data_IF_486859438167
#
_entry.id   IF_486859438167
#
_cell.length_a   1.000
_cell.length_b   1.000
_cell.length_c   1.000
_cell.angle_alpha   90.00
_cell.angle_beta   90.00
_cell.angle_gamma   90.00
#
_symmetry.space_group_name_H-M   'P 1'
#
loop_
_entity.id
_entity.type
_entity.pdbx_description
1 polymer ?
#
# COMPACT_ATOMS: atom_id res chain seq x y z
N UNK A 1 -21.16 -24.33 -32.47
CA UNK A 1 -19.88 -23.98 -31.35
C UNK A 1 -19.08 -24.75 -30.48
N UNK A 2 -18.17 -25.20 -30.82
CA UNK A 2 -17.21 -26.34 -30.49
C UNK A 2 -17.55 -26.15 -28.93
N UNK A 3 -17.85 -27.46 -28.19
CA UNK A 3 -18.02 -27.62 -26.39
C UNK A 3 -15.88 -27.27 -26.02
N UNK A 4 -16.54 -26.63 -25.08
CA UNK A 4 -14.46 -26.25 -24.68
C UNK A 4 -14.59 -27.82 -24.06
N UNK A 5 -13.49 -28.10 -23.86
CA UNK A 5 -12.44 -29.28 -23.13
C UNK A 5 -12.12 -29.12 -22.37
N UNK A 6 -11.92 -29.31 -20.99
CA UNK A 6 -10.29 -28.87 -20.47
C UNK A 6 -9.36 -29.63 -20.77
N UNK A 7 -8.89 -29.01 -20.33
CA UNK A 7 -7.09 -28.70 -20.35
C UNK A 7 -6.36 -30.30 -20.17
N UNK A 8 -5.68 -31.15 -20.87
CA UNK A 8 -5.30 -32.20 -20.31
C UNK A 8 -4.26 -32.66 -19.10
N UNK A 9 -3.91 -31.84 -19.17
CA UNK A 9 -2.31 -31.30 -18.10
C UNK A 9 -3.49 -31.17 -16.31
N UNK A 10 -4.57 -30.62 -16.66
CA UNK A 10 -5.97 -30.33 -15.45
C UNK A 10 -6.54 -31.57 -14.99
N UNK A 11 -6.72 -32.60 -15.72
CA UNK A 11 -7.48 -33.88 -15.45
C UNK A 11 -6.62 -34.64 -14.72
N UNK A 12 -4.82 -34.37 -13.99
CA UNK A 12 -4.47 -34.85 -13.21
C UNK A 12 -4.63 -34.83 -12.00
N UNK A 13 -4.75 -35.77 -11.02
CA UNK A 13 -4.94 -35.85 -9.84
C UNK A 13 -4.23 -34.39 -8.72
N UNK A 14 -4.53 -33.72 -7.97
CA UNK A 14 -3.84 -32.67 -7.06
C UNK A 14 -3.35 -33.49 -6.06
N UNK A 15 -2.22 -32.79 -5.53
CA UNK A 15 -1.42 -31.37 -6.36
C UNK A 15 -1.14 -31.89 -7.20
N UNK A 16 -0.91 -30.74 -8.09
CA UNK A 16 -0.40 -30.31 -9.50
C UNK A 16 0.87 -29.99 -9.45
N UNK A 17 1.91 -30.17 -10.39
CA UNK A 17 3.37 -29.27 -10.02
C UNK A 17 3.09 -28.02 -10.80
N UNK A 18 3.34 -26.93 -10.42
CA UNK A 18 3.19 -25.41 -11.24
C UNK A 18 3.94 -24.42 -11.27
N UNK A 19 4.07 -23.96 -12.26
CA UNK A 19 5.21 -22.96 -12.94
C UNK A 19 4.43 -21.95 -13.05
N UNK A 20 5.32 -20.62 -12.70
CA UNK A 20 4.32 -19.23 -13.61
C UNK A 20 4.49 -18.89 -15.14
N UNK A 21 3.88 -18.20 -15.40
CA UNK A 21 4.16 -18.19 -16.65
C UNK A 21 5.09 -16.89 -16.67
N UNK A 22 5.85 -16.52 -17.68
CA UNK A 22 7.26 -15.63 -17.74
C UNK A 22 7.01 -14.64 -17.71
N UNK A 23 5.57 -13.54 -18.33
CA UNK A 23 5.05 -12.05 -18.87
C UNK A 23 4.52 -11.22 -18.00
N UNK A 24 4.36 -11.68 -16.78
CA UNK A 24 3.86 -10.32 -15.56
C UNK A 24 4.12 -9.36 -14.60
N UNK A 25 5.07 -9.36 -14.42
CA UNK A 25 5.58 -9.29 -13.53
C UNK A 25 6.46 -8.00 -13.37
N UNK A 26 7.48 -7.15 -14.10
CA UNK A 26 7.84 -6.21 -14.37
C UNK A 26 7.17 -5.20 -13.42
N UNK A 27 6.02 -5.13 -14.43
CA UNK A 27 5.28 -3.88 -13.80
C UNK A 27 4.53 -3.95 -12.52
N UNK A 28 4.02 -5.22 -11.79
CA UNK A 28 3.25 -5.39 -10.49
C UNK A 28 4.34 -5.13 -9.74
N UNK A 29 5.86 -5.74 -9.92
CA UNK A 29 6.77 -5.48 -9.30
C UNK A 29 7.13 -4.25 -8.88
N UNK A 30 7.37 -3.00 -10.10
CA UNK A 30 8.02 -2.07 -9.58
C UNK A 30 6.68 -1.26 -9.29
N UNK A 31 5.44 -1.51 -9.68
CA UNK A 31 4.28 -0.69 -9.02
C UNK A 31 4.72 -1.14 -7.31
N UNK A 32 5.10 -2.03 -6.90
CA UNK A 32 4.71 -2.57 -5.50
C UNK A 32 6.07 -1.80 -4.84
N UNK A 33 7.53 -1.81 -5.57
CA UNK A 33 8.84 -0.85 -5.36
C UNK A 33 8.33 0.82 -4.98
N UNK A 34 7.52 0.97 -6.22
CA UNK A 34 7.38 2.25 -5.76
C UNK A 34 6.57 2.82 -4.95
N UNK A 35 5.28 2.10 -4.80
CA UNK A 35 4.11 2.01 -3.56
C UNK A 35 5.18 2.13 -2.00
N UNK A 36 6.18 0.63 -1.84
CA UNK A 36 7.08 0.91 -0.85
C UNK A 36 7.87 1.98 -0.57
N UNK A 37 8.36 2.61 -1.91
CA UNK A 37 9.25 3.43 -1.71
C UNK A 37 8.66 5.17 -1.16
N UNK A 38 7.07 5.16 -1.61
CA UNK A 38 6.31 6.44 -0.91
C UNK A 38 6.04 6.11 0.35
N UNK A 39 5.95 5.20 0.91
CA UNK A 39 5.21 4.71 2.01
C UNK A 39 6.89 4.71 3.14
N UNK A 40 7.72 4.06 2.38
CA UNK A 40 8.90 4.45 3.31
C UNK A 40 8.91 6.16 3.51
N UNK A 41 9.13 7.12 2.49
CA UNK A 41 9.57 8.79 2.87
C UNK A 41 8.20 8.75 3.86
N UNK A 42 7.15 8.62 3.69
CA UNK A 42 6.41 9.35 4.92
C UNK A 42 6.51 8.53 5.78
N UNK A 43 7.10 7.33 6.53
CA UNK A 43 7.34 6.83 7.62
C UNK A 43 8.33 7.71 8.13
N UNK A 44 9.67 7.89 6.85
CA UNK A 44 10.66 8.90 7.33
C UNK A 44 10.31 10.21 8.05
N UNK A 45 9.01 10.81 6.91
CA UNK A 45 8.70 12.19 7.66
C UNK A 45 7.83 12.16 9.05
N UNK A 46 7.48 11.22 9.07
CA UNK A 46 6.44 10.80 10.59
C UNK A 46 7.56 10.40 11.54
N UNK A 47 9.08 9.58 11.32
CA UNK A 47 9.91 9.41 11.85
C UNK A 47 10.52 10.82 12.65
N UNK A 48 11.40 11.51 11.49
CA UNK A 48 11.65 12.71 12.03
C UNK A 48 10.76 13.59 12.86
N UNK A 49 9.33 13.67 12.32
CA UNK A 49 8.05 14.42 13.30
C UNK A 49 8.63 14.28 14.82
N UNK A 50 8.16 12.43 15.11
CA UNK A 50 8.11 12.02 16.40
C UNK A 50 9.56 12.18 17.30
N UNK A 51 10.43 12.02 16.64
CA UNK A 51 11.85 12.05 16.86
C UNK A 51 12.05 13.74 17.47
N UNK A 52 11.60 14.72 16.34
CA UNK A 52 11.76 16.16 16.99
C UNK A 52 10.37 16.08 18.02
N UNK A 53 9.84 15.77 18.35
CA UNK A 53 9.14 15.97 19.18
C UNK A 53 9.65 15.50 20.64
N UNK A 54 10.53 14.23 20.47
CA UNK A 54 11.23 13.19 21.48
C UNK A 54 12.24 14.46 21.73
N UNK A 55 12.87 14.87 21.19
CA UNK A 55 14.13 15.93 21.33
C UNK A 55 13.30 17.11 22.29
N UNK A 56 12.28 17.60 21.81
CA UNK A 56 11.53 18.76 22.61
C UNK A 56 11.36 18.15 23.90
N UNK A 57 10.83 17.11 23.80
CA UNK A 57 10.57 16.50 25.80
C UNK A 57 11.96 16.04 26.74
N UNK A 58 12.81 15.46 26.03
CA UNK A 58 13.44 15.08 26.54
C UNK A 58 14.87 15.13 25.99
N UNK A 59 15.06 15.97 25.41
CA UNK A 59 16.27 16.32 24.45
C UNK A 59 17.24 17.00 25.88
N UNK A 60 18.70 17.35 25.59
CA UNK A 60 19.56 17.40 26.74
C UNK A 60 19.85 18.77 26.28
N UNK A 61 19.33 19.80 27.73
CA UNK A 61 19.05 21.36 27.09
C UNK A 61 20.60 21.71 27.38
N UNK A 62 20.94 22.87 26.55
CA UNK A 62 22.41 23.39 26.29
C UNK A 62 22.18 24.99 25.74
N UNK A 63 22.88 25.86 26.45
CA UNK A 63 23.05 27.16 26.60
C UNK A 63 22.73 27.94 25.06
N UNK A 64 22.18 28.86 24.75
CA UNK A 64 22.30 29.14 23.10
C UNK A 64 22.54 30.44 23.35
N UNK A 65 22.93 31.43 22.06
CA UNK A 65 22.52 32.97 22.40
C UNK A 65 22.09 33.34 21.10
N UNK A 66 21.19 33.94 21.34
CA UNK A 66 20.46 34.96 19.97
C UNK A 66 21.41 35.61 19.35
N UNK A 67 21.73 35.71 17.91
CA UNK A 67 22.88 36.63 17.20
C UNK A 67 22.26 37.29 16.86
N UNK A 68 21.17 37.16 16.11
CA UNK A 68 20.39 37.78 14.79
C UNK A 68 18.76 38.01 15.03
N UNK A 69 18.17 38.80 14.44
CA UNK A 69 16.73 38.33 14.59
C UNK A 69 16.36 38.69 12.43
N UNK A 70 15.92 38.06 12.09
CA UNK A 70 15.43 38.05 10.50
C UNK A 70 14.06 38.46 10.23
N UNK A 71 13.29 38.89 9.38
CA UNK A 71 12.19 39.13 8.72
C UNK A 71 12.23 38.53 7.44
N UNK A 72 11.78 37.72 6.99
CA UNK A 72 11.25 37.38 5.90
C UNK A 72 9.62 37.32 5.33
N UNK A 73 9.57 37.67 3.90
CA UNK A 73 8.19 37.82 3.26
C UNK A 73 7.57 36.78 2.95
N UNK A 74 6.75 35.70 3.47
CA UNK A 74 6.53 34.81 2.50
C UNK A 74 5.94 35.21 0.72
N UNK A 75 5.63 34.02 -0.17
CA UNK A 75 5.02 34.18 -1.27
C UNK A 75 3.31 35.08 -1.14
N UNK A 76 3.02 34.83 -0.13
CA UNK A 76 1.76 35.45 0.03
C UNK A 76 1.80 37.29 1.20
N UNK A 77 2.77 37.91 1.23
CA UNK A 77 3.14 38.96 1.22
C UNK A 77 3.71 38.82 3.03
N UNK A 78 2.95 37.66 3.71
CA UNK A 78 2.98 37.92 5.53
C UNK A 78 4.67 37.58 5.91
N UNK A 79 4.76 38.39 6.56
CA UNK A 79 5.74 38.32 7.84
C UNK A 79 5.68 36.98 8.10
N UNK A 80 7.14 36.27 7.71
CA UNK A 80 7.77 35.37 8.75
C UNK A 80 9.07 35.78 9.76
N UNK A 81 8.67 35.80 10.68
CA UNK A 81 9.14 36.16 11.82
C UNK A 81 10.73 35.08 12.33
N UNK A 82 11.94 34.99 12.56
CA UNK A 82 12.96 34.22 12.67
C UNK A 82 14.06 34.81 13.72
N UNK A 83 14.70 33.78 14.64
CA UNK A 83 15.71 34.29 15.38
C UNK A 83 16.82 33.41 15.15
N UNK A 84 18.00 33.95 14.85
CA UNK A 84 18.86 33.40 14.48
C UNK A 84 19.88 32.80 15.58
N UNK A 85 20.71 32.01 16.27
CA UNK A 85 20.69 31.77 17.72
C UNK A 85 22.19 31.05 17.02
N UNK A 86 23.53 30.94 18.00
CA UNK A 86 24.65 29.54 17.70
C UNK A 86 24.45 29.82 19.19
N UNK A 87 25.37 28.21 18.75
CA UNK A 87 25.11 27.43 20.23
C UNK A 87 26.33 26.47 20.04
N UNK A 88 27.60 25.88 20.98
CA UNK A 88 28.35 24.86 20.87
C UNK A 88 28.21 23.76 21.37
N UNK A 89 27.90 22.88 19.69
CA UNK A 89 27.51 21.29 19.86
C UNK A 89 28.79 20.78 19.49
N UNK A 90 28.94 19.55 20.36
CA UNK A 90 30.54 18.65 20.21
C UNK A 90 31.97 19.50 19.86
N UNK A 91 31.85 20.60 21.08
CA UNK A 91 33.17 22.08 20.98
C UNK A 91 32.88 22.45 19.32
N UNK A 92 31.56 22.73 18.62
CA UNK A 92 31.77 23.50 17.41
C UNK A 92 30.85 24.43 17.45
N UNK A 93 30.72 25.29 17.01
CA UNK A 93 29.97 26.35 16.75
C UNK A 93 28.90 26.67 15.49
N UNK A 94 27.87 26.33 16.41
CA UNK A 94 26.72 26.01 15.15
C UNK A 94 25.70 26.93 15.01
N UNK A 95 25.93 27.36 14.16
CA UNK A 95 24.42 28.97 13.59
C UNK A 95 23.46 28.06 13.25
N UNK A 96 21.71 28.27 14.05
CA UNK A 96 20.59 27.89 13.31
C UNK A 96 19.67 29.11 13.05
N UNK A 97 18.80 28.84 12.80
CA UNK A 97 17.09 30.08 12.40
C UNK A 97 16.20 28.94 12.71
N UNK A 98 15.36 29.81 13.78
CA UNK A 98 14.00 29.31 13.88
C UNK A 98 12.97 29.85 13.80
N UNK A 99 11.65 29.68 13.65
CA UNK A 99 10.53 30.55 13.16
C UNK A 99 10.10 30.62 14.26
N UNK A 100 9.62 31.86 14.84
CA UNK A 100 8.61 32.38 16.43
C UNK A 100 7.48 33.19 15.76
N UNK A 101 6.67 33.24 16.90
CA UNK A 101 5.22 34.06 16.97
C UNK A 101 5.98 35.68 17.07
N UNK A 102 5.20 37.02 16.42
CA UNK A 102 5.95 38.06 16.15
C UNK A 102 5.73 38.38 18.06
N UNK A 103 4.75 37.90 18.26
CA UNK A 103 5.07 38.52 20.19
C UNK A 103 6.39 38.03 20.96
N UNK A 104 6.73 36.94 20.17
CA UNK A 104 8.04 36.27 21.07
C UNK A 104 9.19 36.59 20.34
N UNK A 105 9.09 37.22 19.09
CA UNK A 105 10.10 37.79 18.19
C UNK A 105 10.28 39.17 18.75
N UNK A 106 9.38 39.91 19.25
CA UNK A 106 9.39 41.03 19.82
C UNK A 106 10.16 40.97 21.23
N UNK A 107 9.94 40.17 21.90
CA UNK A 107 10.35 40.42 23.35
C UNK A 107 11.85 39.70 23.24
N UNK A 108 12.48 39.25 22.42
CA UNK A 108 14.26 38.17 22.20
C UNK A 108 15.13 39.55 21.73
N UNK A 109 15.95 40.12 21.87
CA UNK A 109 16.68 40.81 21.74
C UNK A 109 18.21 40.09 20.81
N UNK A 110 19.06 40.84 20.21
CA UNK A 110 20.47 40.44 20.08
C UNK A 110 21.20 39.97 21.53
N UNK A 111 21.78 38.73 21.86
CA UNK A 111 23.13 38.56 22.74
C UNK A 111 22.00 38.33 24.01
N UNK A 112 20.89 38.09 23.41
CA UNK A 112 19.59 36.94 24.84
C UNK A 112 20.04 35.75 24.97
N UNK A 113 20.50 35.53 26.43
CA UNK A 113 20.40 33.99 26.12
C UNK A 113 19.49 33.06 26.24
N UNK A 114 18.93 31.86 25.46
CA UNK A 114 18.09 31.25 25.56
C UNK A 114 18.58 29.75 26.04
N UNK A 115 17.72 29.01 25.91
CA UNK A 115 17.90 27.23 25.79
C UNK A 115 17.74 26.45 24.46
N UNK A 116 18.52 25.34 24.54
CA UNK A 116 18.23 25.17 22.79
C UNK A 116 18.11 23.39 23.90
N UNK A 117 17.33 22.76 23.25
CA UNK A 117 17.09 21.63 23.47
C UNK A 117 17.71 20.60 22.14
N UNK A 118 18.77 19.49 22.35
CA UNK A 118 19.59 18.90 21.45
C UNK A 118 19.36 17.45 21.38
N UNK A 119 19.23 16.43 20.49
CA UNK A 119 18.92 14.91 20.64
C UNK A 119 20.17 14.63 21.06
N UNK A 120 20.44 13.34 21.75
CA UNK A 120 21.45 12.96 22.64
C UNK A 120 22.38 12.18 21.86
N UNK A 121 21.39 11.04 20.84
CA UNK A 121 21.81 10.47 19.79
C UNK A 121 22.30 10.64 18.65
N UNK A 122 21.88 12.29 18.42
CA UNK A 122 22.06 12.49 16.83
C UNK A 122 22.51 13.92 16.98
N UNK A 123 23.51 14.85 17.76
CA UNK A 123 23.54 16.04 18.18
C UNK A 123 23.26 16.95 17.25
N UNK A 124 22.89 17.77 16.59
CA UNK A 124 22.95 18.82 15.30
C UNK A 124 22.28 18.26 14.25
N UNK A 125 21.75 17.16 14.46
CA UNK A 125 20.86 16.76 13.61
C UNK A 125 19.46 17.74 13.31
N UNK A 126 18.48 17.44 14.92
CA UNK A 126 17.70 18.47 15.41
C UNK A 126 18.11 19.12 16.68
N UNK A 127 17.62 20.32 16.16
CA UNK A 127 17.60 21.30 17.74
C UNK A 127 16.03 22.06 17.53
N UNK A 128 16.06 22.06 19.02
CA UNK A 128 14.72 23.12 19.41
C UNK A 128 14.89 24.22 19.90
N UNK A 129 14.68 25.08 19.65
CA UNK A 129 14.94 26.24 20.55
C UNK A 129 13.65 26.54 21.74
N UNK A 130 14.27 26.45 22.95
CA UNK A 130 12.74 26.44 24.19
C UNK A 130 12.91 27.86 24.54
N UNK A 131 12.03 28.41 24.19
CA UNK A 131 11.76 29.87 24.43
C UNK A 131 10.60 30.37 25.43
N UNK A 132 10.31 31.18 26.89
CA UNK A 132 9.71 31.16 27.93
C UNK A 132 8.18 31.63 26.78
N UNK A 133 7.10 31.18 27.00
CA UNK A 133 5.81 31.47 26.72
C UNK A 133 5.38 30.75 25.09
N UNK A 134 6.02 30.26 24.67
CA UNK A 134 5.72 29.13 23.45
C UNK A 134 5.58 27.93 23.97
N UNK A 135 3.82 28.18 23.52
CA UNK A 135 3.52 26.74 23.48
C UNK A 135 3.27 26.10 22.31
N UNK A 136 3.97 25.74 22.11
CA UNK A 136 3.42 24.77 20.66
C UNK A 136 3.36 22.94 21.25
N UNK A 137 2.05 23.12 20.63
CA UNK A 137 1.29 21.76 21.20
C UNK A 137 1.72 20.69 20.69
N UNK A 138 1.73 19.62 20.78
CA UNK A 138 2.62 18.71 19.67
C UNK A 138 1.77 18.30 18.86
N UNK A 139 2.26 18.49 17.57
CA UNK A 139 1.46 17.52 16.30
C UNK A 139 1.46 16.55 16.39
N UNK A 140 1.19 15.42 17.24
CA UNK A 140 1.23 14.25 16.71
C UNK A 140 0.03 13.75 15.75
N UNK A 141 -0.66 14.44 15.08
CA UNK A 141 -1.79 14.13 14.02
C UNK A 141 -0.67 13.81 12.74
N UNK A 142 -0.18 14.61 12.29
CA UNK A 142 0.69 13.87 10.84
C UNK A 142 1.34 12.71 11.46
N UNK A 143 2.59 12.77 12.33
CA UNK A 143 3.10 11.12 12.37
C UNK A 143 1.67 10.14 12.41
N UNK A 144 0.78 10.22 13.59
CA UNK A 144 0.20 9.18 13.56
C UNK A 144 -0.63 8.71 12.28
N UNK A 145 -1.13 9.86 10.96
CA UNK A 145 -1.85 9.33 9.59
C UNK A 145 -0.33 8.69 8.97
N UNK A 146 0.84 9.30 8.92
CA UNK A 146 1.98 9.19 8.16
C UNK A 146 2.10 7.60 8.67
N UNK A 147 2.13 7.07 10.18
CA UNK A 147 2.12 5.39 10.36
C UNK A 147 0.93 4.90 9.87
N UNK A 148 -0.14 5.59 10.09
CA UNK A 148 -1.43 4.47 9.76
C UNK A 148 -1.21 4.37 8.47
N UNK A 149 -1.06 5.40 7.25
CA UNK A 149 -0.59 5.21 6.11
C UNK A 149 0.35 4.20 5.89
N UNK A 150 1.45 3.93 6.26
CA UNK A 150 2.67 3.13 5.81
C UNK A 150 1.98 1.77 6.25
N UNK A 151 1.19 1.50 7.54
CA UNK A 151 1.18 0.00 7.69
C UNK A 151 -0.30 -0.05 7.00
N UNK A 152 -0.87 0.41 6.12
CA UNK A 152 -1.72 -0.33 5.53
C UNK A 152 -1.28 -0.42 3.88
N UNK A 153 -0.23 0.56 3.90
CA UNK A 153 0.73 0.42 2.59
C UNK A 153 1.23 -1.12 2.42
N UNK A 154 1.87 -1.08 3.68
CA UNK A 154 2.46 -2.07 3.79
C UNK A 154 1.67 -3.64 3.92
N UNK A 155 0.44 -3.80 4.44
CA UNK A 155 -0.27 -4.55 4.28
C UNK A 155 -0.98 -4.64 3.07
N UNK A 156 -1.24 -4.23 1.98
CA UNK A 156 -1.08 -4.15 1.06
C UNK A 156 0.16 -4.84 0.23
N UNK A 157 0.55 -4.27 0.17
CA UNK A 157 1.98 -4.70 -0.35
C UNK A 157 2.39 -6.22 -0.28
N UNK A 158 2.07 -6.55 0.97
CA UNK A 158 2.69 -8.27 1.41
C UNK A 158 1.00 -8.67 1.01
N UNK A 159 -0.03 -8.48 1.01
CA UNK A 159 -1.01 -8.79 0.45
C UNK A 159 -1.23 -9.33 -1.26
N UNK A 160 -0.58 -8.57 -1.99
CA UNK A 160 -0.57 -8.14 -3.41
C UNK A 160 0.64 -9.30 -4.40
N UNK A 161 1.91 -9.16 -3.31
CA UNK A 161 2.96 -9.70 -3.49
C UNK A 161 2.94 -10.91 -3.12
N UNK A 162 2.32 -11.38 -1.99
CA UNK A 162 2.96 -12.88 -1.23
C UNK A 162 1.56 -13.39 -1.14
N UNK A 163 0.64 -12.42 -0.66
CA UNK A 163 -0.76 -13.57 0.08
C UNK A 163 -1.62 -13.97 -1.63
N UNK A 164 -1.98 -12.83 -2.41
CA UNK A 164 -2.43 -13.27 -3.51
C UNK A 164 -1.68 -14.42 -4.66
N UNK A 165 -0.87 -14.25 -4.92
CA UNK A 165 -0.22 -15.32 -5.81
C UNK A 165 -0.01 -16.64 -5.07
N UNK A 166 0.22 -16.58 -4.09
CA UNK A 166 0.15 -17.56 -3.07
C UNK A 166 -1.36 -18.66 -3.56
N UNK A 167 -2.52 -17.81 -3.17
CA UNK A 167 -3.47 -18.32 -2.96
C UNK A 167 -4.32 -18.85 -4.90
N UNK A 168 -3.31 -18.08 -5.70
CA UNK A 168 -3.65 -18.54 -6.99
C UNK A 168 -3.19 -19.61 -7.53
N UNK A 169 -1.81 -19.85 -7.12
CA UNK A 169 -0.75 -20.65 -7.20
C UNK A 169 -1.63 -21.76 -6.05
N UNK A 170 -1.97 -22.05 -5.30
CA UNK A 170 -2.90 -23.36 -4.56
C UNK A 170 -4.15 -23.31 -5.26
N UNK A 171 -4.55 -22.34 -5.71
CA UNK A 171 -6.04 -22.58 -6.53
C UNK A 171 -5.46 -22.98 -8.39
N UNK A 172 -4.13 -23.09 -8.78
CA UNK A 172 -4.20 -23.90 -9.95
C UNK A 172 -3.33 -25.30 -9.38
N UNK A 173 -2.52 -25.61 -8.31
CA UNK A 173 -2.18 -26.75 -8.21
C UNK A 173 -3.28 -27.64 -7.23
N UNK A 174 -4.63 -27.09 -6.55
CA UNK A 174 -5.27 -27.78 -5.87
C UNK A 174 -6.52 -27.83 -6.28
N UNK A 175 -7.01 -26.78 -7.39
CA UNK A 175 -8.48 -26.52 -7.79
C UNK A 175 -9.21 -27.80 -8.28
N UNK A 176 -10.35 -27.81 -8.38
CA UNK A 176 -11.01 -28.67 -9.31
C UNK A 176 -11.31 -27.99 -10.70
N UNK A 177 -11.27 -28.66 -11.84
CA UNK A 177 -11.64 -27.84 -13.05
C UNK A 177 -12.90 -27.60 -13.34
N UNK A 178 -13.63 -26.67 -13.47
CA UNK A 178 -14.65 -26.70 -14.11
C UNK A 178 -14.77 -26.02 -15.50
N UNK A 179 -16.28 -26.41 -16.20
CA UNK A 179 -16.43 -25.33 -17.68
C UNK A 179 -17.23 -24.09 -17.13
N UNK A 180 -16.67 -23.24 -17.23
CA UNK A 180 -17.71 -21.94 -16.92
C UNK A 180 -18.27 -21.27 -18.62
N UNK A 181 -19.13 -20.24 -18.54
CA UNK A 181 -19.35 -19.32 -19.19
C UNK A 181 -19.89 -17.96 -19.26
N UNK A 182 -19.11 -17.20 -20.14
CA UNK A 182 -18.81 -15.99 -19.81
C UNK A 182 -20.11 -15.74 -20.36
N UNK A 183 -21.32 -14.76 -19.35
CA UNK A 183 -22.37 -14.11 -19.55
C UNK A 183 -22.53 -12.72 -19.63
N UNK A 184 -21.38 -12.01 -19.32
CA UNK A 184 -21.68 -10.83 -19.56
C UNK A 184 -19.70 -10.41 -19.65
N UNK A 185 -20.22 -8.90 -20.00
CA UNK A 185 -18.79 -7.68 -20.35
C UNK A 185 -18.82 -6.86 -20.24
N UNK A 186 -17.65 -6.48 -18.54
CA UNK A 186 -18.59 -5.08 -18.25
C UNK A 186 -17.04 -3.88 -18.54
N UNK A 187 -17.46 -3.04 -19.51
CA UNK A 187 -16.15 -1.95 -19.47
C UNK A 187 -16.33 -1.08 -18.76
N UNK A 188 -15.73 -0.29 -17.53
CA UNK A 188 -15.08 1.06 -17.03
C UNK A 188 -14.46 2.04 -17.05
N UNK A 189 -15.11 2.91 -18.19
CA UNK A 189 -14.04 3.85 -18.79
C UNK A 189 -14.23 5.00 -17.95
N UNK A 190 -13.22 5.73 -16.77
CA UNK A 190 -13.42 6.84 -16.79
C UNK A 190 -11.78 7.99 -17.52
N UNK A 191 -11.76 8.94 -17.25
CA UNK A 191 -11.21 10.14 -17.86
C UNK A 191 -9.83 9.40 -18.20
N UNK A 192 -9.09 8.60 -17.01
CA UNK A 192 -8.16 8.19 -16.59
C UNK A 192 -7.44 7.13 -17.01
N UNK A 193 -8.87 5.93 -16.91
CA UNK A 193 -8.22 4.65 -16.96
C UNK A 193 -9.57 3.93 -17.59
N UNK A 194 -9.06 2.90 -18.18
CA UNK A 194 -10.18 2.17 -18.39
C UNK A 194 -10.36 0.68 -17.84
N UNK A 195 -11.14 0.00 -17.43
CA UNK A 195 -11.01 -1.22 -16.81
C UNK A 195 -11.81 -2.26 -17.20
N UNK A 196 -11.32 -3.70 -17.57
CA UNK A 196 -12.28 -4.13 -18.48
C UNK A 196 -12.26 -5.57 -17.44
N UNK A 197 -13.52 -6.13 -17.17
CA UNK A 197 -13.79 -7.48 -16.44
C UNK A 197 -14.95 -8.56 -17.00
N UNK A 198 -14.85 -9.52 -17.61
CA UNK A 198 -15.41 -10.74 -17.45
C UNK A 198 -16.35 -11.69 -16.54
N UNK A 199 -17.78 -11.23 -16.45
CA UNK A 199 -18.55 -12.00 -15.56
C UNK A 199 -18.67 -13.02 -16.36
N UNK A 200 -18.76 -14.27 -15.37
CA UNK A 200 -19.10 -15.90 -15.74
C UNK A 200 -19.55 -17.00 -14.64
N UNK A 201 -20.47 -17.49 -14.74
CA UNK A 201 -21.12 -18.52 -14.14
C UNK A 201 -20.68 -19.96 -14.91
N UNK A 202 -20.61 -20.82 -13.42
CA UNK A 202 -19.86 -22.22 -13.47
C UNK A 202 -21.20 -22.63 -12.30
N UNK A 203 -21.46 -24.06 -12.44
CA UNK A 203 -22.04 -25.43 -11.79
C UNK A 203 -20.90 -26.02 -10.96
N UNK A 204 -20.61 -25.38 -9.39
CA UNK A 204 -19.62 -26.56 -9.07
C UNK A 204 -19.70 -27.98 -8.57
N UNK A 205 -18.90 -29.26 -9.85
CA UNK A 205 -18.82 -30.31 -9.28
C UNK A 205 -19.33 -30.75 -7.48
N UNK A 206 -20.52 -30.99 -7.07
CA UNK A 206 -20.49 -31.36 -5.49
C UNK A 206 -19.86 -32.89 -6.07
N UNK A 207 -18.60 -32.81 -4.81
CA UNK A 207 -18.12 -33.75 -4.37
C UNK A 207 -18.98 -34.73 -3.64
N UNK A 208 -20.41 -35.22 -4.09
CA UNK A 208 -20.88 -36.41 -3.57
C UNK A 208 -22.26 -36.67 -4.54
N UNK A 209 -22.42 -36.86 -5.80
CA UNK A 209 -23.38 -37.63 -6.31
C UNK A 209 -23.30 -39.18 -6.09
N UNK A 210 -23.22 -39.21 -4.80
CA UNK A 210 -23.25 -41.02 -4.20
C UNK A 210 -23.93 -41.25 -3.02
N UNK A 211 -24.57 -40.23 -2.63
CA UNK A 211 -25.30 -40.01 -1.20
C UNK A 211 -27.15 -39.52 -1.60
N UNK A 212 -27.64 -39.29 -2.80
CA UNK A 212 -28.51 -38.53 -3.01
C UNK A 212 -29.67 -39.19 -3.95
N UNK A 213 -29.96 -40.64 -3.52
CA UNK A 213 -31.08 -41.19 -3.99
C UNK A 213 -32.23 -41.22 -3.83
N UNK A 214 -32.54 -40.82 -2.65
CA UNK A 214 -33.84 -40.43 -1.46
C UNK A 214 -34.88 -39.13 -1.08
N UNK A 215 -33.52 -38.03 -1.22
CA UNK A 215 -34.20 -36.44 -0.90
C UNK A 215 -34.21 -35.58 -2.10
N UNK A 216 -35.23 -35.13 -2.44
CA UNK A 216 -35.31 -34.49 -3.72
C UNK A 216 -33.85 -32.79 -3.98
N UNK A 217 -33.28 -33.43 -4.60
CA UNK A 217 -31.56 -32.79 -4.72
C UNK A 217 -31.86 -31.21 -4.97
N UNK A 218 -32.00 -30.09 -3.83
CA UNK A 218 -31.62 -28.57 -4.30
C UNK A 218 -30.48 -28.75 -5.83
N UNK A 219 -31.21 -27.90 -6.66
CA UNK A 219 -30.48 -28.15 -8.16
C UNK A 219 -29.16 -27.17 -7.39
N UNK A 220 -27.51 -27.47 -7.88
CA UNK A 220 -26.56 -26.78 -7.82
C UNK A 220 -26.33 -25.75 -8.16
N UNK A 221 -26.47 -24.69 -7.02
CA UNK A 221 -26.36 -23.75 -7.36
C UNK A 221 -24.59 -23.10 -7.76
N UNK A 222 -25.68 -22.19 -9.25
CA UNK A 222 -24.70 -21.58 -9.85
C UNK A 222 -23.87 -20.74 -9.52
N UNK A 223 -22.44 -20.14 -9.89
CA UNK A 223 -21.71 -18.74 -8.91
C UNK A 223 -21.69 -18.36 -10.22
N UNK A 224 -22.03 -17.48 -9.62
CA UNK A 224 -21.15 -15.84 -10.97
C UNK A 224 -20.36 -15.32 -10.09
N UNK A 225 -19.52 -15.37 -11.17
CA UNK A 225 -18.39 -14.69 -10.35
C UNK A 225 -17.66 -13.41 -11.70
N UNK A 226 -16.64 -12.27 -11.69
CA UNK A 226 -16.24 -11.52 -12.14
C UNK A 226 -14.55 -11.64 -12.15
N UNK A 227 -14.02 -11.13 -12.97
CA UNK A 227 -12.17 -11.29 -13.47
C UNK A 227 -11.83 -10.03 -14.50
N UNK A 228 -11.00 -9.49 -13.53
CA UNK A 228 -10.52 -8.41 -14.38
C UNK A 228 -9.05 -9.01 -15.47
N UNK A 229 -9.69 -8.06 -16.67
CA UNK A 229 -8.48 -8.94 -17.80
C UNK A 229 -7.98 -7.53 -19.07
N UNK A 230 -6.84 -7.66 -19.32
CA UNK A 230 -6.39 -6.84 -20.03
C UNK A 230 -7.16 -6.44 -21.57
N UNK A 231 -6.88 -5.49 -22.20
CA UNK A 231 -7.95 -5.28 -23.15
C UNK A 231 -8.03 -5.90 -24.19
N UNK A 232 -6.79 -6.61 -24.90
CA UNK A 232 -6.67 -7.21 -25.55
C UNK A 232 -7.60 -8.77 -25.77
N UNK A 233 -7.19 -9.43 -24.53
CA UNK A 233 -8.25 -10.59 -24.26
C UNK A 233 -9.90 -10.24 -24.08
N UNK A 234 -10.27 -9.12 -23.49
CA UNK A 234 -11.37 -8.48 -23.68
C UNK A 234 -11.84 -8.48 -24.90
N UNK A 235 -11.34 -7.83 -25.90
CA UNK A 235 -11.50 -7.59 -27.06
C UNK A 235 -12.11 -9.16 -27.41
N UNK A 236 -11.04 -9.83 -27.51
CA UNK A 236 -11.07 -11.31 -28.55
C UNK A 236 -12.12 -12.04 -27.39
N UNK A 237 -12.44 -12.33 -26.24
CA UNK A 237 -13.44 -13.11 -25.55
C UNK A 237 -15.16 -12.49 -25.93
N UNK A 238 -15.98 -13.38 -26.31
CA UNK A 238 -16.92 -13.05 -26.62
C UNK A 238 -18.69 -13.55 -25.54
N UNK A 239 -19.15 -12.78 -25.47
CA UNK A 239 -20.37 -13.53 -24.60
C UNK A 239 -20.66 -15.16 -25.08
N UNK A 240 -20.75 -16.40 -24.47
CA UNK A 240 -21.03 -17.84 -24.66
C UNK A 240 -19.56 -17.98 -24.80
N UNK A 241 -18.54 -17.48 -24.97
CA UNK A 241 -17.25 -18.63 -24.56
C UNK A 241 -17.41 -19.34 -23.49
N UNK A 242 -16.42 -20.12 -23.64
CA UNK A 242 -16.43 -21.19 -22.71
C UNK A 242 -14.95 -21.36 -21.97
N UNK A 243 -14.64 -21.54 -20.72
CA UNK A 243 -13.33 -21.47 -20.47
C UNK A 243 -13.11 -22.60 -19.00
N UNK A 244 -12.29 -23.22 -18.85
CA UNK A 244 -11.77 -23.85 -18.07
C UNK A 244 -11.53 -23.13 -16.52
N UNK A 245 -12.71 -22.96 -15.62
CA UNK A 245 -12.15 -22.63 -13.95
C UNK A 245 -11.87 -23.39 -12.93
N UNK A 246 -10.79 -23.27 -12.03
CA UNK A 246 -9.95 -24.05 -11.15
C UNK A 246 -11.00 -23.12 -9.78
N UNK A 247 -11.40 -24.10 -9.22
CA UNK A 247 -12.11 -23.35 -8.12
C UNK A 247 -12.08 -24.19 -6.41
N UNK A 248 -11.79 -23.64 -5.57
CA UNK A 248 -11.90 -24.01 -4.08
C UNK A 248 -13.04 -25.15 -3.94
N UNK A 249 -13.30 -26.27 -3.32
CA UNK A 249 -15.00 -26.84 -3.20
C UNK A 249 -14.93 -26.33 -1.60
N UNK A 250 -13.93 -25.55 -1.03
CA UNK A 250 -14.26 -25.21 0.39
C UNK A 250 -14.81 -24.13 0.17
N UNK A 251 -14.46 -23.13 -0.16
CA UNK A 251 -14.19 -21.52 -0.53
C UNK A 251 -14.49 -21.57 -2.05
N UNK A 252 -15.85 -21.91 -2.78
CA UNK A 252 -16.34 -21.63 -4.74
C UNK A 252 -16.24 -20.61 -4.83
N UNK A 253 -16.37 -19.37 -4.02
CA UNK A 253 -16.22 -17.76 -4.67
C UNK A 253 -15.01 -17.91 -5.12
N UNK A 254 -13.72 -18.42 -4.13
CA UNK A 254 -12.44 -18.27 -4.45
C UNK A 254 -12.15 -19.30 -5.99
N UNK A 255 -11.75 -18.65 -6.93
CA UNK A 255 -11.63 -19.35 -8.30
C UNK A 255 -11.26 -18.18 -9.38
N UNK A 256 -10.46 -18.95 -10.25
CA UNK A 256 -9.84 -18.56 -11.89
C UNK A 256 -9.93 -18.76 -12.49
N UNK A 257 -9.92 -18.34 -13.46
CA UNK A 257 -9.91 -18.97 -15.13
C UNK A 257 -8.80 -19.37 -15.78
N UNK A 258 -8.22 -20.43 -15.69
CA UNK A 258 -6.78 -21.14 -16.03
C UNK A 258 -6.32 -20.47 -17.09
N UNK A 259 -6.40 -20.44 -18.19
CA UNK A 259 -6.35 -19.66 -19.41
C UNK A 259 -5.45 -18.36 -19.38
N UNK A 260 -6.04 -17.27 -18.33
CA UNK A 260 -5.83 -15.98 -17.49
C UNK A 260 -5.17 -16.18 -16.26
N UNK A 261 -5.01 -17.15 -15.74
CA UNK A 261 -4.16 -17.58 -14.67
C UNK A 261 -2.30 -16.70 -14.76
N UNK A 262 -1.69 -16.37 -13.59
CA UNK A 262 -0.52 -16.29 -13.64
C UNK A 262 0.17 -17.75 -13.73
N UNK A 263 -0.68 -18.49 -13.29
CA UNK A 263 0.23 -20.02 -13.00
C UNK A 263 -0.35 -21.15 -14.01
N UNK A 264 0.50 -21.99 -14.34
CA UNK A 264 0.05 -23.05 -15.49
C UNK A 264 0.80 -24.81 -14.99
N UNK A 265 0.03 -25.61 -14.87
CA UNK A 265 0.71 -26.77 -14.73
C UNK A 265 2.07 -27.04 -15.13
N UNK A 266 3.05 -27.37 -14.73
CA UNK A 266 4.23 -28.16 -15.01
C UNK A 266 4.01 -29.29 -16.07
N UNK A 267 4.60 -29.50 -17.14
CA UNK A 267 4.13 -30.80 -18.18
C UNK A 267 5.04 -31.64 -17.37
#
# INVERSE_FOLDING_TARGET
MATHQIEPELLRAPPRQVRRREKIHLGLLLLGAGLFAVAAFIGFLAFVSVHSEAVRLHGKTIPCTIISREVETDSENNPQFYLVYSAIINGQERVAKDSVDETIYSFFNRKTPAQLKISPWFPGLNSVLVLPGQSRAPNFFYPAIGVLFFLGMTAFNIWFCWILPRIHRALVMKGIPVVATITNKTSHASEDTSGYALQYEYTPQTATASTSLETGELPAERISASYGVDFPKFRDTQIGDQFTVLYNPRKPRHNVIYALSDYVVAD
#
